data_IF_238289431118
#
_entry.id   IF_238289431118
#
_cell.length_a   1.000
_cell.length_b   1.000
_cell.length_c   1.000
_cell.angle_alpha   90.00
_cell.angle_beta   90.00
_cell.angle_gamma   90.00
#
_symmetry.space_group_name_H-M   'P 1'
#
loop_
_entity.id
_entity.type
_entity.pdbx_description
1 polymer ?
#
# COMPACT_ATOMS: atom_id res chain seq x y z
N UNK A 1 -5.47 -6.23 1.23
CA UNK A 1 -4.87 -7.06 0.10
C UNK A 1 -3.51 -5.94 -0.46
N UNK A 2 -2.09 -6.57 -1.09
CA UNK A 2 -1.44 -5.63 -1.68
C UNK A 2 -0.95 -6.14 -3.11
N UNK A 3 -1.43 -5.19 -4.22
CA UNK A 3 -1.27 -6.00 -5.03
C UNK A 3 -0.26 -5.03 -5.94
N UNK A 4 0.14 -5.41 -7.05
CA UNK A 4 1.01 -4.49 -8.42
C UNK A 4 -0.25 -4.61 -9.18
N UNK A 5 0.20 -3.45 -9.72
CA UNK A 5 -0.12 -2.96 -10.78
C UNK A 5 0.40 -3.16 -12.32
N UNK A 6 0.41 -3.53 -13.55
CA UNK A 6 1.26 -3.50 -14.53
C UNK A 6 2.68 -3.83 -13.81
N UNK A 7 3.76 -3.01 -14.26
CA UNK A 7 4.99 -2.48 -13.88
C UNK A 7 5.13 -2.06 -12.26
N UNK A 8 3.88 -1.57 -11.96
CA UNK A 8 4.12 -0.35 -10.48
C UNK A 8 3.97 -1.51 -9.47
N UNK A 9 4.60 -1.49 -8.22
CA UNK A 9 4.61 -2.19 -7.05
C UNK A 9 4.65 -1.79 -6.10
N UNK A 10 3.52 -1.70 -5.17
CA UNK A 10 4.00 -0.91 -3.14
C UNK A 10 5.49 -1.09 -2.80
N UNK A 11 5.70 -0.22 -2.94
CA UNK A 11 6.92 -0.08 -1.75
C UNK A 11 6.36 0.30 -0.26
N UNK A 12 6.58 -0.71 0.83
CA UNK A 12 6.15 -0.82 1.92
C UNK A 12 7.28 -0.92 3.24
N UNK A 13 8.00 0.21 3.83
CA UNK A 13 8.87 -0.23 4.76
C UNK A 13 8.46 -1.12 5.56
N UNK A 14 9.27 -2.19 6.23
CA UNK A 14 9.57 -3.13 6.79
C UNK A 14 8.60 -2.73 8.25
N UNK A 15 8.78 -1.58 9.05
CA UNK A 15 7.89 -1.49 10.57
C UNK A 15 6.68 -0.96 10.31
N UNK A 16 6.35 -0.63 9.10
CA UNK A 16 5.11 -0.31 8.84
C UNK A 16 3.61 -1.62 9.39
N UNK A 17 2.81 -0.88 9.57
CA UNK A 17 1.47 -1.84 10.25
C UNK A 17 0.46 -1.62 8.89
N UNK A 18 0.22 -2.61 8.44
CA UNK A 18 -0.96 -2.80 7.63
C UNK A 18 -1.99 -3.41 8.08
N UNK A 19 -2.75 -3.13 8.31
CA UNK A 19 -4.09 -3.68 8.68
C UNK A 19 -4.53 -4.74 7.92
N UNK A 20 -5.39 -6.28 7.84
CA UNK A 20 -5.41 -7.24 7.28
C UNK A 20 -6.15 -6.79 6.47
N UNK A 21 -6.99 -5.94 6.52
CA UNK A 21 -8.31 -5.07 5.38
C UNK A 21 -8.18 -4.14 5.04
N UNK A 22 -6.65 -3.62 5.14
CA UNK A 22 -6.35 -2.42 3.88
C UNK A 22 -5.79 -2.77 2.66
N UNK A 23 -6.42 -2.19 1.53
CA UNK A 23 -5.99 -2.09 0.06
C UNK A 23 -4.58 -1.47 -0.13
N UNK A 24 -3.48 -1.37 -0.76
CA UNK A 24 -2.41 -1.12 -1.07
C UNK A 24 -2.15 -1.78 -2.66
N UNK A 25 -2.33 -0.86 -4.00
CA UNK A 25 -2.27 -1.23 -5.41
C UNK A 25 -1.44 -0.43 -6.19
N UNK A 26 -0.63 -0.79 -6.87
CA UNK A 26 0.31 0.46 -7.90
C UNK A 26 1.38 0.99 -7.12
N UNK A 27 1.65 2.20 -7.74
CA UNK A 27 2.82 3.24 -7.36
C UNK A 27 2.40 3.39 -5.84
N UNK A 28 2.19 2.88 -5.10
CA UNK A 28 2.32 3.35 -3.56
C UNK A 28 3.76 3.46 -2.94
N UNK A 29 4.43 4.18 -2.02
CA UNK A 29 4.65 4.59 -1.48
C UNK A 29 4.91 4.54 0.09
N UNK A 30 4.84 3.83 0.99
CA UNK A 30 4.89 3.70 2.76
C UNK A 30 5.62 3.61 3.56
N UNK A 31 5.95 5.31 4.03
CA UNK A 31 7.18 5.28 4.85
C UNK A 31 7.36 4.87 5.95
N UNK A 32 8.83 5.38 6.70
CA UNK A 32 8.63 4.29 8.05
C UNK A 32 8.21 4.62 9.03
N UNK A 33 7.61 3.72 9.76
CA UNK A 33 6.87 3.72 11.15
C UNK A 33 5.31 4.38 10.76
N UNK A 34 5.02 4.39 9.71
CA UNK A 34 3.68 4.60 9.11
C UNK A 34 2.72 3.67 9.23
N UNK A 35 1.40 4.01 9.18
CA UNK A 35 0.26 2.56 9.67
C UNK A 35 -1.07 2.85 8.41
N UNK A 36 -1.52 1.78 7.72
CA UNK A 36 -2.81 1.59 7.13
C UNK A 36 -3.65 1.43 7.83
N UNK A 37 -4.82 1.67 8.05
CA UNK A 37 -5.77 1.01 9.04
C UNK A 37 -6.72 0.51 8.09
N UNK A 38 -7.64 -0.47 9.09
CA UNK A 38 -8.68 -1.44 8.19
C UNK A 38 -9.84 -1.06 7.57
N UNK A 39 -10.13 -1.44 6.57
CA UNK A 39 -10.86 -1.10 5.15
C UNK A 39 -10.17 0.49 4.73
N UNK A 40 -9.21 0.89 4.64
CA UNK A 40 -8.51 1.84 4.19
C UNK A 40 -7.92 0.84 2.35
N UNK A 41 -8.27 2.18 1.44
CA UNK A 41 -7.88 1.63 0.01
C UNK A 41 -6.93 3.19 -0.68
N UNK A 42 -5.65 2.45 -0.68
CA UNK A 42 -4.46 3.66 -1.37
C UNK A 42 -4.37 2.92 -2.62
N UNK A 43 -4.84 3.54 -3.49
CA UNK A 43 -4.77 3.12 -5.03
C UNK A 43 -3.84 4.30 -5.60
N UNK A 44 -2.91 3.63 -6.40
CA UNK A 44 -1.74 4.87 -7.11
C UNK A 44 -1.70 4.10 -9.11
N UNK A 45 -2.79 3.69 -9.50
CA UNK A 45 -2.93 3.26 -11.03
C UNK A 45 -3.88 4.16 -12.17
N UNK A 46 -3.78 5.30 -11.80
CA UNK A 46 -3.85 6.22 -12.75
C UNK A 46 -3.26 7.22 -12.21
N UNK A 47 -2.36 8.02 -13.58
CA UNK A 47 -2.35 9.52 -13.40
C UNK A 47 -3.37 10.78 -13.41
#
# INVERSE_FOLDING_TARGET
>A
MILNFKDKQPHIDPSCFIAPSADIIGEVVVGKASSVWFNATVRGDIA
#
